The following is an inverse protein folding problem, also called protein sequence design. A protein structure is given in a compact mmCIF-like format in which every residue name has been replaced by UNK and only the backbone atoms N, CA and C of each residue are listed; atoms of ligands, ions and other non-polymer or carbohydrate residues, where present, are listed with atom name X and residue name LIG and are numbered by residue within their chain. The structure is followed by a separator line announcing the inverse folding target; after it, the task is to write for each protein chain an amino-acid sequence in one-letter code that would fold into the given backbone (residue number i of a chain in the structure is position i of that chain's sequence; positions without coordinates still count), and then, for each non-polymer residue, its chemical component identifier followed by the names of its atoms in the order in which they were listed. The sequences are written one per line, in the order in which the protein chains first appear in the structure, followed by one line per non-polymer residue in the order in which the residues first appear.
data_IF_157848109542
#
_entry.id   IF_157848109542
#
_cell.length_a   1.000
_cell.length_b   1.000
_cell.length_c   1.000
_cell.angle_alpha   90.00
_cell.angle_beta   90.00
_cell.angle_gamma   90.00
#
_symmetry.space_group_name_H-M   'P 1'
#
loop_
_entity.id
_entity.type
_entity.pdbx_description
1 polymer ?
#
# COMPACT_ATOMS: atom_id res chain seq x y z
N UNK A 1 -7.97 -8.47 14.61
CA UNK A 1 -8.15 -9.24 13.36
C UNK A 1 -9.58 -9.17 13.06
N UNK A 2 -10.49 -8.56 13.03
CA UNK A 2 -11.76 -8.39 12.71
C UNK A 2 -11.78 -9.99 12.46
N UNK A 3 -12.31 -10.83 12.64
CA UNK A 3 -12.60 -12.37 12.07
C UNK A 3 -14.21 -11.84 11.06
N UNK A 4 -13.99 -11.47 9.47
CA UNK A 4 -15.23 -11.39 8.83
C UNK A 4 -16.04 -12.41 9.29
N UNK A 5 -17.95 -12.05 9.35
CA UNK A 5 -18.86 -13.19 9.22
C UNK A 5 -18.42 -13.70 7.61
N UNK A 6 -18.65 -15.18 7.67
CA UNK A 6 -18.66 -15.97 6.58
C UNK A 6 -19.70 -15.42 5.12
N UNK A 7 -20.98 -15.23 6.01
CA UNK A 7 -22.25 -14.47 5.01
C UNK A 7 -22.05 -13.05 4.98
N UNK A 8 -20.46 -12.26 5.06
CA UNK A 8 -20.63 -11.05 4.49
C UNK A 8 -20.22 -10.97 3.19
N UNK A 9 -21.13 -10.32 2.33
CA UNK A 9 -21.33 -10.41 1.09
C UNK A 9 -19.92 -9.57 0.66
N UNK A 10 -19.28 -9.81 -0.82
CA UNK A 10 -17.56 -8.79 -1.45
C UNK A 10 -18.05 -7.97 -1.51
N UNK A 11 -16.92 -6.70 -0.93
CA UNK A 11 -17.46 -5.26 -1.02
C UNK A 11 -17.61 -5.35 -2.99
N UNK A 12 -18.35 -4.04 -2.95
CA UNK A 12 -18.48 -3.81 -4.56
C UNK A 12 -17.94 -3.76 -5.59
N UNK A 13 -16.94 -3.21 -5.15
CA UNK A 13 -15.31 -3.14 -5.85
C UNK A 13 -14.52 -4.23 -5.95
N UNK A 14 -14.95 -5.52 -5.41
CA UNK A 14 -14.28 -6.66 -5.65
C UNK A 14 -15.29 -8.13 -5.89
N UNK A 15 -14.79 -8.67 -7.13
CA UNK A 15 -16.38 -9.78 -7.71
C UNK A 15 -15.40 -10.87 -7.25
N UNK A 16 -16.34 -12.01 -7.14
CA UNK A 16 -16.48 -12.95 -6.94
C UNK A 16 -15.18 -13.93 -7.98
N UNK A 17 -14.87 -13.39 -9.65
CA UNK A 17 -13.78 -13.60 -10.21
C UNK A 17 -12.30 -12.82 -9.73
N UNK A 18 -12.83 -12.22 -9.51
CA UNK A 18 -11.24 -11.58 -8.68
C UNK A 18 -10.97 -12.44 -7.77
N UNK A 19 -11.62 -12.57 -6.63
CA UNK A 19 -11.75 -13.93 -5.70
C UNK A 19 -10.84 -14.58 -5.64
N UNK A 20 -11.55 -15.34 -7.08
CA UNK A 20 -11.58 -16.87 -7.31
C UNK A 20 -9.92 -16.95 -8.20
N UNK A 21 -9.33 -15.83 -8.71
CA UNK A 21 -8.09 -15.00 -9.21
C UNK A 21 -6.86 -15.59 -7.72
N UNK A 22 -6.99 -14.49 -6.69
CA UNK A 22 -6.52 -14.75 -5.88
C UNK A 22 -6.52 -15.96 -5.32
N UNK A 23 -7.47 -16.32 -4.54
CA UNK A 23 -7.44 -17.59 -4.04
C UNK A 23 -6.96 -18.67 -4.98
N UNK A 24 -7.50 -18.58 -6.06
CA UNK A 24 -6.21 -20.22 -7.20
C UNK A 24 -4.86 -19.80 -6.85
N UNK A 25 -4.62 -18.39 -7.09
CA UNK A 25 -3.18 -18.23 -6.91
C UNK A 25 -2.16 -18.50 -5.48
N UNK A 26 -3.02 -18.27 -4.50
CA UNK A 26 -2.57 -18.96 -3.37
C UNK A 26 -2.64 -20.78 -2.48
N UNK A 27 -3.79 -21.31 -3.61
CA UNK A 27 -4.02 -22.27 -3.43
C UNK A 27 -2.62 -23.05 -4.55
N UNK A 28 -2.23 -22.46 -5.26
CA UNK A 28 -1.06 -22.93 -5.75
C UNK A 28 0.38 -22.46 -5.38
N UNK A 29 0.74 -21.82 -4.78
CA UNK A 29 2.19 -20.98 -4.59
C UNK A 29 2.16 -21.35 -2.60
N UNK A 30 0.92 -21.47 -2.06
CA UNK A 30 1.02 -21.05 -0.50
C UNK A 30 1.02 -19.67 -0.02
N UNK A 31 0.97 -19.75 0.90
CA UNK A 31 1.51 -18.57 2.08
C UNK A 31 3.18 -18.36 2.19
N UNK A 32 3.71 -19.13 2.27
CA UNK A 32 5.02 -19.42 2.91
C UNK A 32 5.92 -17.67 2.53
N UNK A 33 5.95 -17.39 1.21
CA UNK A 33 6.38 -16.24 0.66
C UNK A 33 6.10 -15.18 1.13
N UNK A 34 4.75 -14.54 0.41
CA UNK A 34 3.92 -13.70 1.21
C UNK A 34 4.38 -13.49 3.07
N UNK A 35 4.39 -14.63 3.70
CA UNK A 35 4.55 -14.27 5.10
C UNK A 35 6.02 -14.55 5.72
N UNK A 36 6.29 -14.82 5.13
CA UNK A 36 7.96 -14.15 5.01
C UNK A 36 8.54 -12.98 4.60
N UNK A 37 8.13 -11.63 3.28
CA UNK A 37 8.67 -10.73 3.36
C UNK A 37 7.40 -9.78 3.63
N UNK A 38 6.70 -8.60 4.43
CA UNK A 38 8.12 -8.55 4.79
C UNK A 38 8.18 -8.95 6.55
N UNK A 39 6.92 -9.59 6.66
CA UNK A 39 7.08 -9.88 8.16
C UNK A 39 8.09 -10.63 9.20
N UNK A 40 8.37 -11.97 8.37
CA UNK A 40 8.96 -13.07 9.39
C UNK A 40 10.41 -12.10 8.86
N UNK A 41 10.83 -11.56 7.84
CA UNK A 41 12.02 -10.26 8.17
C UNK A 41 12.68 -9.30 8.52
N UNK A 42 11.57 -8.51 8.99
CA UNK A 42 11.10 -7.10 9.42
C UNK A 42 12.49 -7.01 10.03
N UNK A 43 13.10 -7.58 11.31
CA UNK A 43 14.04 -7.61 11.89
C UNK A 43 15.47 -7.86 11.22
N UNK A 44 15.36 -8.19 9.76
CA UNK A 44 16.55 -8.76 9.31
C UNK A 44 17.25 -7.09 9.27
N UNK A 45 18.60 -6.99 9.47
CA UNK A 45 19.77 -6.03 8.93
C UNK A 45 20.01 -6.06 7.75
N UNK A 46 19.66 -4.87 6.89
CA UNK A 46 19.88 -5.18 5.18
C UNK A 46 21.28 -4.30 5.19
N UNK A 47 21.97 -3.95 6.30
CA UNK A 47 23.06 -3.15 5.90
C UNK A 47 22.63 -2.06 5.48
N UNK A 48 21.56 -1.35 5.15
CA UNK A 48 21.79 0.38 4.34
C UNK A 48 21.78 1.01 6.03
N UNK A 49 23.31 1.79 5.77
CA UNK A 49 23.24 2.72 7.20
C UNK A 49 23.07 4.24 6.90
N UNK A 50 22.77 4.24 5.63
CA UNK A 50 22.03 6.12 5.12
C UNK A 50 21.18 5.77 3.96
N UNK A 51 19.62 5.68 4.15
CA UNK A 51 18.55 4.99 3.12
C UNK A 51 18.56 6.13 2.71
N UNK A 52 18.61 6.48 1.58
CA UNK A 52 18.26 8.07 0.05
C UNK A 52 17.60 7.36 -0.79
N UNK A 53 16.43 7.60 -0.92
CA UNK A 53 15.37 7.88 -2.37
C UNK A 53 15.17 8.68 -2.91
N UNK A 54 16.24 8.78 -3.94
CA UNK A 54 16.48 10.17 -5.08
C UNK A 54 15.80 10.14 -6.29
N UNK A 55 15.04 9.69 -6.45
CA UNK A 55 14.22 9.04 -7.64
C UNK A 55 12.67 9.92 -6.71
N UNK A 56 11.98 10.86 -7.46
CA UNK A 56 10.58 11.27 -7.43
C UNK A 56 9.80 10.85 -7.24
N UNK A 57 8.99 10.18 -5.88
CA UNK A 57 8.30 9.22 -5.24
C UNK A 57 6.70 10.13 -5.38
N UNK A 58 5.67 9.60 -5.57
CA UNK A 58 4.44 9.25 -5.14
C UNK A 58 3.62 8.31 -4.05
N UNK A 59 3.61 8.56 -2.69
CA UNK A 59 3.16 7.78 -1.93
C UNK A 59 1.75 8.20 -1.91
N UNK A 60 0.25 7.57 -2.43
CA UNK A 60 -0.64 7.12 -2.53
C UNK A 60 -0.93 6.56 -1.50
N UNK A 61 -2.39 6.72 -0.50
CA UNK A 61 -2.84 6.08 0.98
C UNK A 61 -4.06 6.34 0.93
N UNK A 62 -4.66 5.49 1.42
CA UNK A 62 -6.16 5.51 1.87
C UNK A 62 -6.38 5.78 3.09
N UNK A 63 -7.03 7.33 3.46
CA UNK A 63 -7.20 7.59 4.49
C UNK A 63 -7.88 6.87 5.92
N UNK A 64 -8.14 5.37 5.42
CA UNK A 64 -9.30 4.55 6.09
C UNK A 64 -8.23 3.30 6.42
N UNK A 65 -7.25 3.40 5.66
CA UNK A 65 -6.12 2.33 6.06
C UNK A 65 -5.83 2.16 7.05
N UNK A 66 -6.03 0.56 7.47
CA UNK A 66 -5.26 0.34 9.04
C UNK A 66 -3.76 0.01 9.01
N UNK A 67 -2.96 0.69 7.99
CA UNK A 67 -1.88 0.71 8.48
C UNK A 67 -1.78 1.75 8.97
N UNK A 68 -1.83 3.13 9.16
CA UNK A 68 -2.26 4.27 9.82
C UNK A 68 -2.33 3.90 11.39
N UNK A 69 -2.82 2.65 11.83
CA UNK A 69 -3.39 2.57 12.52
C UNK A 69 -2.31 1.80 13.59
N UNK A 70 -0.71 1.36 13.12
CA UNK A 70 -0.01 0.91 13.90
C UNK A 70 0.73 2.00 14.46
N UNK A 71 1.19 1.78 15.76
CA UNK A 71 2.12 2.76 16.64
C UNK A 71 3.23 3.64 15.75
N UNK A 72 3.06 4.70 15.35
CA UNK A 72 4.09 5.83 14.53
C UNK A 72 4.26 5.97 13.13
N UNK A 73 3.42 5.09 12.67
CA UNK A 73 3.33 4.91 11.47
C UNK A 73 2.48 6.36 10.39
N UNK A 74 1.37 6.43 11.33
CA UNK A 74 0.44 7.91 11.01
C UNK A 74 1.69 9.43 11.08
N UNK A 75 2.18 9.28 12.46
CA UNK A 75 3.31 9.96 12.58
C UNK A 75 4.31 10.35 11.83
N UNK A 76 5.16 9.06 11.54
CA UNK A 76 6.26 9.20 10.26
C UNK A 76 5.93 9.86 8.98
N UNK A 77 4.90 9.22 8.47
CA UNK A 77 4.21 9.54 7.35
C UNK A 77 3.59 10.98 6.81
N UNK A 78 2.76 11.27 7.79
CA UNK A 78 2.58 13.06 8.06
C UNK A 78 3.29 14.24 8.49
N UNK A 79 4.47 13.39 9.17
CA UNK A 79 5.60 14.36 9.34
C UNK A 79 6.78 14.63 8.35
N UNK A 80 7.58 15.72 8.75
CA UNK A 80 8.55 15.81 7.66
C UNK A 80 9.60 14.24 7.64
N UNK A 81 9.52 13.78 8.71
CA UNK A 81 10.36 12.60 8.79
C UNK A 81 11.02 11.91 7.51
N UNK A 82 9.67 11.89 6.85
CA UNK A 82 9.81 10.43 5.48
C UNK A 82 10.74 11.29 4.54
N UNK A 83 10.09 12.97 4.46
CA UNK A 83 10.93 13.58 3.26
C UNK A 83 12.39 13.43 3.55
N UNK A 84 13.42 13.53 4.53
CA UNK A 84 14.63 13.64 4.75
C UNK A 84 14.90 12.21 3.64
N UNK A 85 14.56 11.23 3.80
CA UNK A 85 14.67 9.67 3.71
C UNK A 85 14.39 9.88 1.88
N UNK A 86 13.38 10.51 1.65
CA UNK A 86 12.54 10.39 0.36
C UNK A 86 12.39 12.31 0.06
N UNK A 87 13.61 12.82 -0.46
CA UNK A 87 13.84 14.66 -0.31
C UNK A 87 12.11 14.69 -1.50
N UNK A 88 12.36 14.27 -3.06
CA UNK A 88 11.59 14.65 -3.23
C UNK A 88 10.12 13.91 -3.45
N UNK A 89 9.38 13.54 -2.39
CA UNK A 89 8.43 13.40 -1.91
C UNK A 89 6.96 13.99 -2.24
N UNK A 90 6.19 13.63 -2.86
CA UNK A 90 3.93 13.27 -2.72
C UNK A 90 3.76 12.85 -1.88
N UNK A 91 3.04 13.15 -1.31
CA UNK A 91 2.15 12.20 -0.30
C UNK A 91 0.27 12.73 -0.71
N UNK A 92 -0.21 11.92 -1.28
CA UNK A 92 -1.69 12.03 -1.59
C UNK A 92 -2.62 11.01 -0.41
N UNK A 93 -3.22 11.50 0.49
CA UNK A 93 -4.61 10.61 1.21
C UNK A 93 -5.72 10.71 0.47
N UNK A 94 -6.53 9.83 0.08
CA UNK A 94 -7.22 9.67 -0.20
C UNK A 94 -8.19 9.21 0.64
N UNK A 95 -9.60 10.41 0.96
CA UNK A 95 -10.51 10.43 1.80
C UNK A 95 -11.25 8.85 2.00
N UNK A 96 -12.24 8.65 1.05
CA UNK A 96 -12.39 7.45 1.23
C UNK A 96 -11.60 5.98 0.13
N UNK A 97 -10.49 5.99 0.65
CA UNK A 97 -9.27 5.03 -0.34
C UNK A 97 -9.06 3.85 1.33
N UNK A 98 -9.55 3.08 1.35
CA UNK A 98 -8.43 1.91 2.25
C UNK A 98 -7.20 1.22 1.86
N UNK A 99 -7.01 -0.29 2.76
CA UNK A 99 -5.46 -0.58 2.47
C UNK A 99 -5.52 -1.04 1.22
N UNK A 100 -6.84 -1.33 0.12
CA UNK A 100 -6.57 -1.44 -1.21
C UNK A 100 -7.39 -0.49 -1.91
N UNK A 101 -6.42 0.58 -1.75
CA UNK A 101 -7.09 2.30 -2.33
C UNK A 101 -7.25 1.46 -3.99
N UNK A 102 -6.07 1.07 -4.65
CA UNK A 102 -5.95 0.83 -6.40
C UNK A 102 -7.07 0.33 -6.58
N UNK A 103 -7.62 -1.40 -5.83
CA UNK A 103 -9.12 -1.84 -6.29
C UNK A 103 -10.46 -1.04 -5.99
N UNK A 104 -10.32 -0.35 -4.78
CA UNK A 104 -11.43 0.40 -4.61
C UNK A 104 -11.50 1.82 -5.29
N UNK A 105 -10.60 2.31 -5.75
CA UNK A 105 -10.72 3.57 -6.42
C UNK A 105 -9.91 3.44 -7.72
N UNK A 106 -10.41 2.81 -8.12
CA UNK A 106 -8.97 2.73 -9.70
C UNK A 106 -9.02 4.00 -9.97
N UNK A 107 -10.06 4.71 -10.99
CA UNK A 107 -9.83 6.15 -11.50
C UNK A 107 -9.00 7.02 -11.01
N UNK A 108 -9.33 7.29 -9.51
CA UNK A 108 -8.53 8.34 -9.01
C UNK A 108 -7.05 7.80 -8.77
N UNK A 109 -6.79 6.73 -8.48
CA UNK A 109 -5.52 6.03 -8.66
C UNK A 109 -4.84 6.33 -9.94
N UNK A 110 -5.09 5.87 -10.96
CA UNK A 110 -4.81 6.05 -12.63
C UNK A 110 -4.87 7.10 -12.61
N UNK A 111 -5.42 8.07 -12.40
CA UNK A 111 -5.59 10.10 -12.38
C UNK A 111 -3.63 10.69 -11.91
N UNK A 112 -3.75 9.87 -10.82
CA UNK A 112 -3.17 10.53 -9.69
C UNK A 112 -1.49 10.09 -10.14
N UNK A 113 -1.65 8.81 -10.71
CA UNK A 113 -0.09 8.12 -11.17
C UNK A 113 -0.04 8.60 -12.25
N UNK A 114 -1.19 8.98 -13.24
CA UNK A 114 -0.68 9.61 -14.65
C UNK A 114 0.04 11.33 -14.31
N UNK A 115 -0.64 11.69 -13.70
CA UNK A 115 -0.51 12.84 -13.92
C UNK A 115 1.02 13.06 -13.29
N UNK A 116 1.55 12.36 -12.21
CA UNK A 116 2.89 12.12 -11.28
C UNK A 116 3.51 11.64 -12.44
N UNK A 117 3.42 10.84 -13.32
CA UNK A 117 4.41 10.72 -14.55
C UNK A 117 4.48 11.42 -15.67
N UNK A 118 3.60 11.97 -16.50
CA UNK A 118 3.37 13.49 -16.97
C UNK A 118 4.05 14.59 -16.11
N UNK A 119 4.39 15.01 -15.23
CA UNK A 119 5.27 15.71 -14.54
C UNK A 119 6.51 15.37 -14.64
N UNK A 120 7.11 13.95 -14.05
CA UNK A 120 8.28 13.70 -14.30
C UNK A 120 8.89 13.03 -15.50
N UNK A 121 8.16 12.23 -16.32
CA UNK A 121 8.35 11.87 -17.62
C UNK A 121 8.87 12.75 -18.59
N UNK A 122 10.08 13.28 -18.81
CA UNK A 122 10.72 13.98 -20.07
C UNK A 122 11.17 13.08 -20.70
#
# INVERSE_FOLDING_TARGET
MDLVDPSTPLPPWFSEEDLAVYASSYLKSGFRYPLQVPYRTLGIDCGITNPKVEAPTLLIMGEKDYALSFPGIADYIKSDKLKHIVPDLEIVFVEEGNHFVHEKLPEQVNELMINFLNKHGN
#
